data_IF_949517707246
#
_entry.id   IF_949517707246
#
_cell.length_a   1.000
_cell.length_b   1.000
_cell.length_c   1.000
_cell.angle_alpha   90.00
_cell.angle_beta   90.00
_cell.angle_gamma   90.00
#
_symmetry.space_group_name_H-M   'P 1'
#
loop_
_entity.id
_entity.type
_entity.pdbx_description
1 polymer ?
#
# COMPACT_ATOMS: atom_id res chain seq x y z
N UNK A 1 46.73 53.13 9.75
CA UNK A 1 45.75 51.52 10.09
C UNK A 1 44.22 52.58 9.48
N UNK A 2 44.18 51.67 8.57
CA UNK A 2 42.76 52.40 7.47
C UNK A 2 41.93 51.58 8.29
N UNK A 3 41.08 51.58 9.39
CA UNK A 3 39.44 50.90 9.39
C UNK A 3 38.61 50.94 8.11
N UNK A 4 38.39 49.81 7.68
CA UNK A 4 37.60 49.74 6.14
C UNK A 4 35.98 49.56 7.09
N UNK A 5 35.95 51.07 6.81
CA UNK A 5 33.62 50.73 7.01
C UNK A 5 33.35 50.09 6.38
N UNK A 6 32.81 48.54 6.94
CA UNK A 6 31.85 47.64 6.45
C UNK A 6 30.68 48.35 6.30
N UNK A 7 29.90 48.74 5.38
CA UNK A 7 28.58 49.29 5.35
C UNK A 7 27.62 48.10 5.01
N UNK A 8 27.00 48.31 6.42
CA UNK A 8 26.12 46.48 6.75
C UNK A 8 24.53 47.26 6.05
N UNK A 9 24.57 46.50 4.86
CA UNK A 9 23.39 46.54 4.09
C UNK A 9 22.24 46.10 4.53
N UNK A 10 21.15 46.88 5.54
CA UNK A 10 19.79 46.30 5.98
C UNK A 10 18.63 45.93 4.83
N UNK A 11 18.19 44.85 4.89
CA UNK A 11 17.17 44.27 4.44
C UNK A 11 16.32 45.59 4.25
N UNK A 12 15.78 46.07 3.01
CA UNK A 12 14.63 46.74 3.30
C UNK A 12 13.13 46.03 3.51
N UNK A 13 12.13 46.55 3.68
CA UNK A 13 11.11 46.29 3.93
C UNK A 13 10.30 45.99 2.78
N UNK A 14 10.50 46.16 1.29
CA UNK A 14 9.91 45.57 0.90
C UNK A 14 10.86 43.87 0.31
N UNK A 15 11.99 43.78 0.44
CA UNK A 15 12.67 42.61 -0.14
C UNK A 15 11.63 41.95 1.29
N UNK A 16 11.62 41.88 2.10
CA UNK A 16 10.84 41.01 3.32
C UNK A 16 9.42 40.74 2.65
N UNK A 17 8.98 41.48 2.22
CA UNK A 17 7.59 41.48 1.93
C UNK A 17 7.43 40.72 0.66
N UNK A 18 8.12 40.49 0.21
CA UNK A 18 8.39 39.86 -1.34
C UNK A 18 9.04 38.62 -0.95
N UNK A 19 9.79 38.19 -0.25
CA UNK A 19 10.07 36.89 0.37
C UNK A 19 9.24 36.62 0.92
N UNK A 20 8.37 36.78 1.84
CA UNK A 20 7.05 36.71 2.85
C UNK A 20 5.90 35.70 1.93
N UNK A 21 5.57 36.54 0.37
CA UNK A 21 4.75 36.36 -0.57
C UNK A 21 5.34 35.56 -1.07
N UNK A 22 6.26 35.23 -1.89
CA UNK A 22 6.97 33.83 -2.55
C UNK A 22 6.75 32.72 -1.61
N UNK A 23 7.36 32.73 -0.10
CA UNK A 23 6.87 31.72 0.66
C UNK A 23 5.29 30.96 1.01
N UNK A 24 4.40 32.42 1.44
CA UNK A 24 3.35 32.11 1.15
C UNK A 24 2.51 31.32 0.10
N UNK A 25 3.09 31.64 -1.20
CA UNK A 25 2.62 31.17 -2.49
C UNK A 25 2.81 29.89 -2.43
N UNK A 26 4.72 29.22 -1.91
CA UNK A 26 4.74 28.25 -1.89
C UNK A 26 4.06 27.02 -0.85
N UNK A 27 4.20 27.44 0.32
CA UNK A 27 3.34 26.84 1.03
C UNK A 27 2.14 26.48 0.90
N UNK A 28 1.32 27.27 0.35
CA UNK A 28 -0.13 26.98 0.10
C UNK A 28 -0.15 25.76 -1.05
N UNK A 29 0.11 25.82 -1.70
CA UNK A 29 0.81 25.11 -3.37
C UNK A 29 1.18 23.79 -2.56
N UNK A 30 1.98 23.42 -1.77
CA UNK A 30 3.19 22.33 -2.24
C UNK A 30 2.54 21.46 -0.89
N UNK A 31 2.03 21.69 0.12
CA UNK A 31 1.15 21.35 1.04
C UNK A 31 0.12 20.00 0.89
N UNK A 32 -0.89 20.58 -0.05
CA UNK A 32 -2.06 20.05 -0.89
C UNK A 32 -1.19 18.38 -1.94
N UNK A 33 -0.29 18.86 -3.02
CA UNK A 33 0.43 17.37 -3.65
C UNK A 33 0.79 16.85 -2.56
N UNK A 34 1.76 17.23 -1.57
CA UNK A 34 2.73 16.65 -0.70
C UNK A 34 1.57 15.14 0.06
N UNK A 35 0.52 15.47 0.92
CA UNK A 35 -0.62 15.04 1.14
C UNK A 35 -0.99 13.61 0.17
N UNK A 36 -1.47 13.78 -0.91
CA UNK A 36 -1.53 13.03 -1.99
C UNK A 36 -0.61 12.24 -2.47
N UNK A 37 0.60 12.40 -2.74
CA UNK A 37 1.75 12.02 -2.53
C UNK A 37 2.09 10.66 -1.70
N UNK A 38 1.83 11.35 0.01
CA UNK A 38 2.33 10.24 0.45
C UNK A 38 0.96 9.60 0.87
N UNK A 39 -0.02 9.65 0.77
CA UNK A 39 -0.98 8.97 0.80
C UNK A 39 -0.67 7.56 -0.74
N UNK A 40 -1.05 8.33 -1.67
CA UNK A 40 -0.62 7.07 -2.78
C UNK A 40 0.87 6.33 -2.54
N UNK A 41 1.59 6.83 -1.54
CA UNK A 41 3.19 5.63 -0.98
C UNK A 41 2.27 4.71 -0.09
N UNK A 42 1.47 4.92 0.82
CA UNK A 42 0.67 4.02 2.06
C UNK A 42 0.24 3.30 1.23
N UNK A 43 -0.87 3.84 -0.21
CA UNK A 43 -1.22 2.61 -0.95
C UNK A 43 -0.63 1.71 -1.68
N UNK A 44 0.13 2.16 -2.40
CA UNK A 44 1.37 1.20 -3.16
C UNK A 44 2.10 0.22 -1.87
N UNK A 45 2.28 0.71 -0.86
CA UNK A 45 3.33 -0.28 0.01
C UNK A 45 2.57 -1.37 0.35
N UNK A 46 1.18 -0.98 1.50
CA UNK A 46 -0.37 -1.75 1.72
C UNK A 46 0.04 -2.92 0.50
N UNK A 47 -0.21 -2.30 -0.54
CA UNK A 47 -0.52 -3.45 -1.99
C UNK A 47 0.35 -4.30 -1.91
N UNK A 48 1.82 -3.59 -1.80
CA UNK A 48 3.40 -4.69 -1.93
C UNK A 48 3.27 -5.86 -0.75
N UNK A 49 3.16 -5.03 -0.15
CA UNK A 49 3.17 -5.83 1.14
C UNK A 49 2.03 -6.93 1.42
N UNK A 50 1.07 -6.61 0.86
CA UNK A 50 0.07 -7.64 0.59
C UNK A 50 0.02 -8.73 -0.39
N UNK A 51 1.16 -8.06 -1.72
CA UNK A 51 1.72 -9.16 -2.11
C UNK A 51 2.51 -10.12 -1.94
N UNK A 52 3.86 -9.62 -1.30
CA UNK A 52 4.52 -10.38 -0.94
C UNK A 52 4.21 -11.47 0.06
N UNK A 53 3.22 -11.28 0.82
CA UNK A 53 2.80 -12.18 2.18
C UNK A 53 1.91 -13.20 0.87
N UNK A 54 1.39 -13.06 0.36
CA UNK A 54 0.93 -14.00 -0.71
C UNK A 54 1.78 -14.43 -1.39
N UNK A 55 2.55 -14.23 -1.86
CA UNK A 55 3.78 -14.93 -2.40
C UNK A 55 4.57 -15.59 -1.73
N UNK A 56 4.52 -15.26 -0.58
CA UNK A 56 5.22 -16.43 0.84
C UNK A 56 4.20 -17.15 0.91
N UNK A 57 3.16 -17.22 0.93
CA UNK A 57 2.00 -18.43 1.08
C UNK A 57 2.20 -19.18 -0.10
N UNK A 58 2.24 -18.69 -1.29
CA UNK A 58 2.28 -19.23 -2.52
C UNK A 58 3.68 -20.21 -2.89
N UNK A 59 4.54 -19.76 -2.41
CA UNK A 59 6.02 -20.47 -2.29
C UNK A 59 6.04 -21.31 -1.13
N UNK A 60 5.41 -21.28 0.27
CA UNK A 60 5.39 -22.45 1.24
C UNK A 60 4.62 -23.65 1.16
N UNK A 61 3.33 -23.24 0.04
CA UNK A 61 2.34 -24.34 -0.89
C UNK A 61 3.63 -24.90 -1.93
N UNK A 62 3.64 -24.17 -2.52
CA UNK A 62 4.85 -24.94 -3.35
C UNK A 62 5.76 -25.89 -2.75
N UNK A 63 7.03 -25.65 -1.88
CA UNK A 63 8.24 -25.95 -1.50
C UNK A 63 7.67 -27.34 -0.35
N UNK A 64 6.98 -27.64 -0.04
CA UNK A 64 5.81 -28.29 0.92
C UNK A 64 5.19 -29.37 0.01
N UNK A 65 4.68 -28.70 -1.26
CA UNK A 65 3.71 -29.72 -2.35
C UNK A 65 2.35 -29.89 -1.66
N UNK A 66 2.32 -28.83 -0.17
CA UNK A 66 0.64 -29.10 0.43
C UNK A 66 -0.28 -27.65 -0.46
N UNK A 67 -1.82 -27.76 0.19
CA UNK A 67 -2.06 -27.20 -0.53
C UNK A 67 -2.52 -25.69 0.98
N UNK A 68 -2.55 -24.94 0.80
CA UNK A 68 -2.15 -23.59 1.42
C UNK A 68 -3.71 -22.52 1.08
N UNK A 69 -4.24 -22.11 2.19
CA UNK A 69 -5.37 -21.62 2.06
C UNK A 69 -5.30 -20.41 2.88
N UNK A 70 -5.86 -19.45 2.26
CA UNK A 70 -5.71 -17.64 3.31
C UNK A 70 -6.76 -17.37 3.26
N UNK A 71 -7.65 -17.57 4.11
CA UNK A 71 -8.89 -16.47 4.60
C UNK A 71 -8.97 -14.83 4.52
N UNK A 72 -9.53 -14.27 4.20
CA UNK A 72 -10.04 -13.19 4.41
C UNK A 72 -10.42 -12.76 5.07
N UNK A 73 -10.73 -12.18 6.50
CA UNK A 73 -11.33 -11.36 7.60
C UNK A 73 -11.35 -10.02 7.47
N UNK A 74 -12.90 -9.49 7.02
CA UNK A 74 -13.34 -8.44 7.40
C UNK A 74 -13.78 -7.92 8.71
N UNK A 75 -12.99 -7.24 9.85
CA UNK A 75 -13.53 -6.65 10.55
C UNK A 75 -13.83 -5.38 11.36
N UNK A 76 -14.86 -4.71 10.84
CA UNK A 76 -15.45 -3.62 10.30
C UNK A 76 -14.19 -2.90 9.52
N UNK A 77 -13.51 -1.76 10.65
CA UNK A 77 -13.03 -0.91 9.31
C UNK A 77 -11.49 -1.81 9.39
N UNK A 78 -11.23 -2.82 10.37
CA UNK A 78 -10.16 -3.90 10.18
C UNK A 78 -10.17 -4.58 9.48
N UNK A 79 -9.25 -5.10 8.59
CA UNK A 79 -9.29 -6.43 7.69
C UNK A 79 -7.92 -7.10 7.94
N UNK A 80 -7.68 -8.45 7.96
CA UNK A 80 -6.98 -9.23 7.77
C UNK A 80 -6.70 -10.47 7.04
N UNK A 81 -5.83 -11.23 6.81
CA UNK A 81 -5.72 -12.23 5.99
C UNK A 81 -4.98 -13.03 6.77
N UNK A 82 -5.41 -14.61 6.83
CA UNK A 82 -5.06 -15.43 7.69
C UNK A 82 -4.66 -17.12 6.56
N UNK A 83 -3.30 -17.52 6.76
CA UNK A 83 -2.84 -18.20 5.74
C UNK A 83 -2.97 -19.80 7.11
N UNK A 84 -3.92 -20.56 6.06
CA UNK A 84 -3.77 -21.81 7.31
C UNK A 84 -3.56 -23.50 5.90
N UNK A 85 -3.41 -24.25 6.60
CA UNK A 85 -3.62 -25.35 5.90
C UNK A 85 -4.99 -25.78 4.89
N UNK A 86 -5.81 -25.79 5.71
CA UNK A 86 -7.32 -25.57 5.02
C UNK A 86 -8.09 -24.23 5.80
N UNK A 87 -9.47 -24.26 4.99
CA UNK A 87 -10.40 -22.87 5.82
C UNK A 87 -10.69 -23.21 7.10
N UNK A 88 -10.71 -24.36 7.84
CA UNK A 88 -11.00 -24.72 9.26
C UNK A 88 -10.05 -24.53 10.40
N UNK A 89 -8.57 -24.42 9.60
CA UNK A 89 -7.93 -23.96 10.58
C UNK A 89 -7.51 -22.79 10.53
N UNK A 90 -7.75 -21.92 9.80
CA UNK A 90 -7.35 -20.45 9.95
C UNK A 90 -8.38 -19.84 10.96
N UNK A 91 -7.12 -19.41 11.41
CA UNK A 91 -8.09 -18.78 12.63
C UNK A 91 -8.94 -17.56 12.70
N UNK A 92 -9.85 -17.61 12.92
CA UNK A 92 -11.00 -16.24 12.91
C UNK A 92 -10.91 -15.00 13.37
N UNK A 93 -9.60 -14.97 14.40
CA UNK A 93 -9.26 -13.59 14.70
C UNK A 93 -7.98 -12.88 14.27
N UNK A 94 -7.81 -11.37 13.71
CA UNK A 94 -6.96 -10.63 13.46
C UNK A 94 -5.72 -11.04 14.71
N UNK A 95 -4.73 -11.09 14.63
CA UNK A 95 -3.39 -11.37 15.39
C UNK A 95 -2.51 -10.56 15.03
N UNK A 96 -2.37 -8.88 15.48
CA UNK A 96 -0.88 -8.35 15.30
C UNK A 96 0.30 -9.46 15.54
N UNK A 97 1.48 -9.05 14.79
CA UNK A 97 2.34 -9.70 14.94
C UNK A 97 2.17 -11.19 14.53
N UNK A 98 1.91 -11.95 14.03
CA UNK A 98 1.74 -13.46 14.03
C UNK A 98 1.94 -13.85 12.39
N UNK A 99 2.56 -14.87 12.48
CA UNK A 99 3.73 -15.21 11.26
C UNK A 99 3.15 -15.88 10.09
N UNK A 100 1.52 -16.37 10.42
CA UNK A 100 0.45 -16.50 9.22
C UNK A 100 -0.28 -15.82 8.99
N UNK A 101 -0.47 -14.06 9.63
CA UNK A 101 -0.98 -13.14 9.17
C UNK A 101 -0.67 -12.29 8.65
N UNK A 102 -1.15 -11.80 7.46
CA UNK A 102 -1.54 -10.05 7.22
C UNK A 102 -2.47 -9.24 7.76
N UNK A 103 -1.67 -7.85 8.65
CA UNK A 103 -2.94 -6.83 9.30
C UNK A 103 -2.79 -6.34 8.73
N UNK A 104 -3.57 -5.19 8.31
CA UNK A 104 -3.65 -4.07 7.99
C UNK A 104 -2.83 -2.79 8.86
N UNK A 105 -1.77 -2.18 8.21
CA UNK A 105 -1.13 -1.60 9.26
C UNK A 105 -1.30 0.03 8.80
N UNK A 106 -2.17 0.48 7.93
CA UNK A 106 -2.51 1.92 7.45
C UNK A 106 -3.87 1.90 7.76
N UNK A 107 -4.43 3.02 8.50
CA UNK A 107 -5.87 3.41 8.52
C UNK A 107 -6.54 3.87 7.56
N UNK A 108 -5.73 4.62 6.41
CA UNK A 108 -6.41 5.29 5.80
C UNK A 108 -6.87 4.23 3.97
N UNK A 109 -5.57 2.89 4.38
CA UNK A 109 -6.40 2.35 3.09
C UNK A 109 -7.33 0.80 3.45
N UNK A 110 -8.70 1.04 3.03
CA UNK A 110 -9.45 -0.21 2.81
C UNK A 110 -9.40 -0.74 1.78
N UNK A 111 -9.99 -1.91 2.47
CA UNK A 111 -10.38 -3.17 1.26
C UNK A 111 -12.01 -2.87 0.38
N UNK A 112 -11.38 -3.02 -0.63
CA UNK A 112 -12.77 -2.00 -1.52
C UNK A 112 -13.41 -3.30 -2.37
N UNK A 113 -12.44 -4.04 -2.86
CA UNK A 113 -13.39 -5.21 -3.66
C UNK A 113 -12.25 -6.43 -3.27
N UNK A 114 -13.26 -7.54 -3.24
CA UNK A 114 -12.72 -9.25 -3.61
C UNK A 114 -13.83 -9.63 -4.10
N UNK A 115 -12.92 -10.97 -4.74
CA UNK A 115 -13.84 -11.67 -5.28
C UNK A 115 -14.34 -13.21 -4.51
N UNK A 116 -13.41 -12.91 -3.53
CA UNK A 116 -13.46 -14.51 -3.01
C UNK A 116 -13.47 -13.97 -1.11
N UNK A 117 -13.12 -14.54 -0.24
CA UNK A 117 -12.91 -14.29 1.34
C UNK A 117 -11.91 -15.48 1.48
N UNK A 118 -11.54 -16.83 0.25
CA UNK A 118 -10.57 -17.61 0.33
C UNK A 118 -10.17 -17.65 -0.82
N UNK A 119 -9.20 -17.47 -0.63
CA UNK A 119 -8.14 -18.14 -1.63
C UNK A 119 -6.97 -19.01 -1.77
N UNK A 120 -7.12 -19.95 -2.88
CA UNK A 120 -6.45 -21.25 -2.11
C UNK A 120 -5.03 -21.55 -3.33
N UNK A 121 -3.84 -21.66 -3.12
CA UNK A 121 -2.62 -21.88 -3.29
C UNK A 121 -2.16 -23.47 -3.52
N UNK A 122 -2.33 -24.16 -4.53
CA UNK A 122 -2.01 -25.89 -4.78
C UNK A 122 -0.61 -25.75 -4.95
N UNK A 123 -0.10 -26.58 -4.03
CA UNK A 123 1.64 -27.39 -3.79
C UNK A 123 1.77 -27.89 -4.84
N UNK A 124 1.38 -28.76 -5.65
CA UNK A 124 1.55 -29.59 -6.99
C UNK A 124 1.78 -28.82 -8.25
N UNK A 125 1.20 -27.51 -8.87
CA UNK A 125 1.19 -27.13 -9.96
C UNK A 125 2.00 -25.80 -10.01
N UNK A 126 1.91 -25.14 -8.41
CA UNK A 126 2.19 -23.85 -8.31
C UNK A 126 0.85 -22.88 -9.06
N UNK A 127 0.07 -23.84 -8.88
CA UNK A 127 -1.84 -23.16 -9.11
C UNK A 127 -2.09 -22.30 -8.25
N UNK A 128 -2.91 -21.40 -8.15
CA UNK A 128 -4.05 -20.78 -7.51
C UNK A 128 -5.40 -20.38 -8.02
N UNK A 129 -6.12 -20.60 -7.03
CA UNK A 129 -7.75 -20.04 -7.17
C UNK A 129 -7.73 -18.49 -7.38
N UNK A 130 -7.84 -18.27 -9.16
CA UNK A 130 -7.71 -17.25 -9.65
C UNK A 130 -9.06 -16.34 -8.81
N UNK A 131 -8.54 -14.63 -8.68
CA UNK A 131 -9.26 -14.10 -7.84
C UNK A 131 -8.69 -12.48 -8.62
N UNK A 132 -9.29 -11.90 -7.08
CA UNK A 132 -8.36 -10.32 -7.36
C UNK A 132 -9.10 -9.59 -5.72
N UNK A 133 -8.03 -9.30 -5.23
CA UNK A 133 -8.55 -7.97 -4.14
C UNK A 133 -7.88 -6.99 -4.40
N UNK A 134 -9.26 -5.48 -4.49
CA UNK A 134 -8.70 -4.26 -4.46
C UNK A 134 -8.88 -3.32 -3.09
N UNK A 135 -7.65 -3.04 -2.84
CA UNK A 135 -7.47 -1.75 -1.69
C UNK A 135 -7.17 -0.16 -2.38
N UNK A 136 -7.94 0.58 -1.62
CA UNK A 136 -8.54 1.59 -2.24
C UNK A 136 -8.18 2.68 -0.78
N UNK A 137 -7.63 4.41 -1.15
CA UNK A 137 -7.71 5.37 -0.60
C UNK A 137 -8.31 6.47 -1.20
N UNK A 138 -7.32 7.71 -0.60
CA UNK A 138 -8.34 8.81 -1.76
C UNK A 138 -6.76 9.13 -2.44
N UNK A 139 -5.88 8.55 -2.67
CA UNK A 139 -4.88 8.82 -3.96
C UNK A 139 -5.25 7.84 -5.08
N UNK A 140 -5.99 6.65 -4.78
CA UNK A 140 -6.70 5.88 -5.87
C UNK A 140 -6.84 4.27 -5.59
N UNK A 141 -7.04 3.55 -6.57
CA UNK A 141 -7.24 2.42 -6.29
C UNK A 141 -6.60 1.31 -6.78
N UNK A 142 -6.01 0.39 -6.11
CA UNK A 142 -4.98 -1.01 -6.21
C UNK A 142 -5.26 -1.91 -6.34
N UNK A 143 -5.46 -2.98 -7.67
CA UNK A 143 -5.69 -4.27 -7.60
C UNK A 143 -4.99 -4.94 -7.59
N UNK A 144 -5.11 -6.42 -6.82
CA UNK A 144 -3.74 -7.86 -6.72
C UNK A 144 -4.70 -8.22 -7.57
N UNK A 145 -4.45 -9.29 -8.60
CA UNK A 145 -4.95 -10.01 -9.63
C UNK A 145 -3.85 -11.54 -9.49
N UNK A 146 -4.65 -12.58 -9.19
CA UNK A 146 -4.25 -13.87 -9.05
C UNK A 146 -4.96 -14.32 -9.92
N UNK A 147 -3.79 -15.00 -10.93
CA UNK A 147 -4.24 -15.91 -11.76
C UNK A 147 -4.13 -17.32 -11.54
N UNK A 148 -5.19 -18.16 -12.47
CA UNK A 148 -4.79 -19.74 -12.19
C UNK A 148 -3.18 -20.41 -12.37
N UNK A 149 -2.83 -19.44 -12.96
CA UNK A 149 -1.45 -20.13 -13.40
C UNK A 149 -0.27 -19.85 -11.66
N UNK A 150 -1.05 -19.10 -10.92
CA UNK A 150 -0.27 -18.52 -9.89
C UNK A 150 0.25 -17.20 -9.77
N UNK A 151 0.31 -16.86 -11.36
CA UNK A 151 0.50 -15.46 -11.31
C UNK A 151 0.22 -14.18 -10.48
N UNK A 152 0.41 -13.44 -9.86
CA UNK A 152 -0.05 -12.74 -8.91
C UNK A 152 0.83 -10.76 -9.49
N UNK A 153 -0.35 -10.06 -10.09
CA UNK A 153 0.53 -8.88 -10.38
C UNK A 153 -0.53 -7.74 -9.65
N UNK A 154 0.42 -6.29 -10.06
CA UNK A 154 -0.78 -5.27 -9.36
C UNK A 154 -0.93 -4.58 -10.42
N UNK A 155 -2.18 -3.98 -10.43
CA UNK A 155 -2.63 -2.44 -11.26
C UNK A 155 -3.34 -1.90 -10.66
N UNK A 156 -3.61 -0.76 -11.64
CA UNK A 156 -4.17 0.34 -10.55
C UNK A 156 -5.53 0.73 -11.47
N UNK A 157 -7.06 0.55 -11.21
CA UNK A 157 -8.50 0.61 -11.93
C UNK A 157 -8.51 1.72 -12.62
N UNK A 158 -8.26 3.12 -11.54
CA UNK A 158 -9.26 4.59 -12.48
C UNK A 158 -7.93 5.38 -13.00
N UNK A 159 -7.26 5.23 -12.37
CA UNK A 159 -6.16 6.58 -12.77
C UNK A 159 -4.46 5.48 -12.27
N UNK A 160 -3.45 5.75 -12.97
CA UNK A 160 -1.93 5.56 -12.48
C UNK A 160 -1.52 5.96 -11.21
N UNK A 161 -1.71 5.09 -10.13
CA UNK A 161 -0.79 5.17 -9.26
C UNK A 161 0.78 5.12 -8.99
N UNK A 162 1.46 6.16 -8.62
CA UNK A 162 3.22 6.38 -8.91
C UNK A 162 3.16 5.79 -10.02
N UNK A 163 3.79 4.42 -10.00
CA UNK A 163 4.46 3.85 -10.90
C UNK A 163 3.49 2.48 -11.64
N UNK A 164 2.72 2.25 -10.86
CA UNK A 164 1.66 0.95 -11.21
C UNK A 164 0.82 1.00 -12.57
N UNK A 165 0.81 0.38 -13.26
CA UNK A 165 0.24 0.58 -14.86
C UNK A 165 -1.39 0.12 -14.66
N UNK A 166 -2.36 0.62 -15.57
CA UNK A 166 -3.54 0.64 -15.24
C UNK A 166 -3.96 -0.65 -15.63
N UNK A 167 -5.34 -1.15 -15.49
CA UNK A 167 -5.51 -2.99 -15.22
C UNK A 167 -6.09 -3.11 -17.06
#
# INVERSE_FOLDING_TARGET
MKTGNRQQRGFTLLELLVVLTIVALMAGGGLHGWIQYQQAIRLEQSAQQLLDFLSRVQANSYWHNETRTVKLIPQGELWCMVAGQNEKQAEETCRENHPGQFVRRTQDVVLAKFTSNVFTFFGLRNAAQAGHISLSNSAGQLRLIISVRGRMRLCSESKVVLAIPLC
#
